data_IF_172672017003
#
_entry.id   IF_172672017003
#
_cell.length_a   1.000
_cell.length_b   1.000
_cell.length_c   1.000
_cell.angle_alpha   90.00
_cell.angle_beta   90.00
_cell.angle_gamma   90.00
#
_symmetry.space_group_name_H-M   'P 1'
#
loop_
_entity.id
_entity.type
_entity.pdbx_description
1 polymer ?
#
# COMPACT_ATOMS: atom_id res chain seq x y z
N UNK A 1 -4.22 20.87 -7.44
CA UNK A 1 -2.66 21.25 -7.07
C UNK A 1 -2.30 19.99 -5.80
N UNK A 2 -0.83 19.34 -6.91
CA UNK A 2 -0.55 18.06 -6.33
C UNK A 2 0.36 18.00 -4.82
N UNK A 3 0.11 17.48 -3.82
CA UNK A 3 0.65 16.77 -2.69
C UNK A 3 1.42 16.36 -2.81
N UNK A 4 2.44 15.51 -2.01
CA UNK A 4 3.45 14.53 -1.46
C UNK A 4 2.22 13.86 -0.08
N UNK A 5 2.35 12.71 -0.46
CA UNK A 5 1.49 11.97 0.55
C UNK A 5 2.62 10.83 1.18
N UNK A 6 2.32 10.17 2.18
CA UNK A 6 3.28 8.94 2.65
C UNK A 6 1.91 8.14 2.72
N UNK A 7 2.46 7.26 2.39
CA UNK A 7 1.40 5.44 2.55
C UNK A 7 2.20 4.56 3.09
N UNK A 8 1.22 4.08 4.43
CA UNK A 8 2.13 3.14 4.80
C UNK A 8 0.73 1.76 4.10
N UNK A 9 1.85 0.76 3.57
CA UNK A 9 0.75 -0.49 3.28
C UNK A 9 0.98 -1.96 4.01
N UNK A 10 0.12 -1.99 4.83
CA UNK A 10 0.19 -3.08 5.84
C UNK A 10 -0.82 -4.23 4.87
N UNK A 11 0.42 -5.25 4.61
CA UNK A 11 0.36 -6.84 3.59
C UNK A 11 0.16 -7.62 3.90
N UNK A 12 -0.99 -8.65 3.32
CA UNK A 12 -1.22 -10.27 3.82
C UNK A 12 -1.01 -10.84 2.93
N UNK A 13 0.51 -11.95 3.00
CA UNK A 13 0.35 -12.61 1.90
C UNK A 13 0.66 -14.10 2.44
N UNK A 14 0.26 -15.13 1.57
CA UNK A 14 0.52 -16.30 2.10
C UNK A 14 1.88 -16.99 1.26
N UNK A 15 2.28 -18.11 1.69
CA UNK A 15 3.43 -18.43 1.46
C UNK A 15 3.46 -19.59 -0.01
N UNK A 16 2.24 -19.26 -0.84
CA UNK A 16 1.98 -20.32 -1.35
C UNK A 16 0.84 -20.85 -1.43
N UNK A 17 0.33 -21.35 0.04
CA UNK A 17 -0.15 -22.60 0.00
C UNK A 17 -1.23 -21.70 1.09
N UNK A 18 -2.78 -21.90 0.96
CA UNK A 18 -3.51 -20.75 1.96
C UNK A 18 -3.72 -21.27 3.05
N UNK A 19 -3.17 -22.61 3.67
CA UNK A 19 -3.09 -23.29 4.59
C UNK A 19 -1.62 -22.60 5.43
N UNK A 20 -0.93 -22.11 4.95
CA UNK A 20 0.27 -21.23 5.37
C UNK A 20 -0.14 -20.45 6.65
N UNK A 21 0.74 -20.00 7.36
CA UNK A 21 0.71 -18.97 8.32
C UNK A 21 0.72 -17.80 7.30
N UNK A 22 0.18 -16.80 7.57
CA UNK A 22 0.04 -15.72 6.65
C UNK A 22 1.37 -14.83 7.39
N UNK A 23 2.36 -13.93 6.44
CA UNK A 23 3.21 -12.94 6.36
C UNK A 23 2.50 -11.81 6.55
N UNK A 24 2.55 -11.11 7.47
CA UNK A 24 2.43 -9.93 7.90
C UNK A 24 3.19 -8.84 7.91
N UNK A 25 3.24 -7.80 6.99
CA UNK A 25 4.40 -6.36 6.71
C UNK A 25 3.87 -5.32 6.87
N UNK A 26 4.60 -4.48 6.76
CA UNK A 26 4.09 -2.94 6.05
C UNK A 26 5.45 -2.31 5.41
N UNK A 27 5.02 -1.61 4.15
CA UNK A 27 5.67 -0.98 3.19
C UNK A 27 5.41 0.15 3.63
N UNK A 28 6.45 0.93 2.83
CA UNK A 28 6.61 2.65 2.84
C UNK A 28 6.80 2.74 1.22
N UNK A 29 5.78 4.09 0.87
CA UNK A 29 5.89 4.41 -0.23
C UNK A 29 5.44 6.21 -0.02
N UNK A 30 6.31 6.75 -0.91
CA UNK A 30 6.13 8.37 -1.22
C UNK A 30 5.15 8.40 -2.59
N UNK A 31 3.86 9.13 -2.22
CA UNK A 31 2.87 8.68 -3.70
C UNK A 31 2.45 10.61 -3.73
N UNK A 32 3.09 11.35 -5.16
CA UNK A 32 2.25 12.43 -5.41
C UNK A 32 1.00 12.55 -6.20
N UNK A 33 -0.02 12.79 -5.35
CA UNK A 33 -1.17 13.00 -6.20
C UNK A 33 -1.75 14.20 -5.88
N UNK A 34 -3.36 14.64 -6.46
CA UNK A 34 -4.20 15.44 -6.32
C UNK A 34 -5.35 15.66 -5.37
N UNK A 35 -5.65 14.66 -4.40
CA UNK A 35 -6.30 14.27 -3.28
C UNK A 35 -5.76 12.53 -2.53
N UNK A 36 -6.02 12.91 -1.56
CA UNK A 36 -5.83 11.44 -0.04
C UNK A 36 -6.40 10.14 -1.39
N UNK A 37 -7.71 10.39 -1.75
CA UNK A 37 -7.96 9.30 -2.51
C UNK A 37 -7.02 8.57 -3.75
N UNK A 38 -6.78 9.92 -4.43
CA UNK A 38 -5.98 9.37 -5.49
C UNK A 38 -4.63 9.25 -4.92
N UNK A 39 -3.99 9.50 -3.33
CA UNK A 39 -2.63 8.64 -3.04
C UNK A 39 -3.50 6.90 -2.44
N UNK A 40 -4.54 7.00 -2.44
CA UNK A 40 -4.81 5.34 -1.81
C UNK A 40 -4.89 4.45 -3.20
N UNK A 41 -5.07 5.35 -4.18
CA UNK A 41 -5.31 4.54 -5.31
C UNK A 41 -3.32 4.19 -6.05
N UNK A 42 -3.22 4.67 -5.62
CA UNK A 42 -1.42 4.70 -6.48
C UNK A 42 -0.90 3.99 -5.87
N UNK A 43 -0.74 4.15 -3.88
CA UNK A 43 -0.30 2.91 -3.29
C UNK A 43 -0.69 1.84 -3.57
N UNK A 44 -2.27 1.40 -3.58
CA UNK A 44 -3.20 -0.08 -3.48
C UNK A 44 -2.31 -0.07 -4.82
N UNK A 45 -2.45 0.76 -6.31
CA UNK A 45 -1.64 -0.20 -7.44
C UNK A 45 -0.26 -0.79 -7.18
N UNK A 46 0.05 -0.11 -7.06
CA UNK A 46 1.82 0.03 -6.75
C UNK A 46 2.27 -1.50 -5.80
N UNK A 47 1.42 -1.43 -4.68
CA UNK A 47 1.71 -2.67 -4.26
C UNK A 47 0.93 -4.06 -4.59
N UNK A 48 -0.28 -3.89 -5.12
CA UNK A 48 -0.59 -4.88 -5.88
C UNK A 48 0.38 -5.20 -7.14
N UNK A 49 1.49 -4.40 -8.03
CA UNK A 49 2.25 -4.89 -8.19
C UNK A 49 3.31 -5.57 -7.95
N UNK A 50 3.75 -5.03 -7.07
CA UNK A 50 4.99 -5.24 -6.33
C UNK A 50 4.59 -7.14 -5.63
N UNK A 51 3.63 -7.24 -5.30
CA UNK A 51 2.82 -8.50 -4.52
C UNK A 51 1.81 -8.69 -5.03
N UNK A 52 2.06 -9.42 -6.50
CA UNK A 52 0.65 -9.84 -6.76
C UNK A 52 -0.15 -11.14 -5.93
N UNK A 53 0.34 -11.51 -5.28
CA UNK A 53 0.21 -13.05 -4.25
C UNK A 53 -0.15 -12.65 -3.06
N UNK A 54 -0.26 -11.24 -2.50
CA UNK A 54 -0.73 -10.45 -1.11
C UNK A 54 -2.76 -11.04 -1.35
N UNK A 55 -3.07 -11.34 -0.19
CA UNK A 55 -4.37 -11.76 -0.13
C UNK A 55 -5.68 -10.54 0.60
N UNK A 56 -4.76 -9.65 1.11
CA UNK A 56 -5.16 -8.09 1.58
C UNK A 56 -4.29 -6.99 1.40
N UNK A 57 -4.92 -6.38 0.97
CA UNK A 57 -3.99 -4.82 1.03
C UNK A 57 -4.88 -3.80 2.78
N UNK A 58 -4.53 -3.15 3.28
CA UNK A 58 -4.76 -2.02 4.03
C UNK A 58 -3.81 -0.82 4.06
N UNK A 59 -4.01 0.34 3.40
CA UNK A 59 -3.49 1.73 3.11
C UNK A 59 -3.77 2.57 4.00
N UNK A 60 -2.71 3.14 4.55
CA UNK A 60 -2.82 4.36 5.79
C UNK A 60 -2.27 5.62 4.76
N UNK A 61 -3.22 6.58 4.32
CA UNK A 61 -2.44 7.67 3.88
C UNK A 61 -2.19 9.15 4.99
N UNK A 62 -1.13 9.54 5.03
CA UNK A 62 -0.80 10.99 5.93
C UNK A 62 -0.06 12.04 4.33
N UNK A 63 -1.00 13.14 4.10
CA UNK A 63 -0.47 14.31 3.59
C UNK A 63 0.90 14.40 4.38
N UNK A 64 2.14 14.92 3.87
CA UNK A 64 2.91 15.81 3.74
C UNK A 64 3.11 17.16 3.98
N UNK A 65 3.30 17.62 4.58
CA UNK A 65 3.60 19.17 4.75
C UNK A 65 5.22 19.48 4.48
N UNK A 66 5.26 19.05 3.54
CA UNK A 66 6.56 19.82 2.39
C UNK A 66 6.73 21.27 2.03
#
# INVERSE_FOLDING_TARGET
>A
MSHTYEAFVDIKEYAGAASASPRIYTERYEVDAMSVSGADEAALSKATGIHPKASEFDVRITRLLK
#
